data_IF_628460244804
#
_entry.id   IF_628460244804
#
_cell.length_a   1.000
_cell.length_b   1.000
_cell.length_c   1.000
_cell.angle_alpha   90.00
_cell.angle_beta   90.00
_cell.angle_gamma   90.00
#
_symmetry.space_group_name_H-M   'P 1'
#
loop_
_entity.id
_entity.type
_entity.pdbx_description
1 polymer ?
#
# COMPACT_ATOMS: atom_id res chain seq x y z
N UNK A 1 -23.37 10.83 7.94
CA UNK A 1 -23.50 9.08 8.95
C UNK A 1 -22.73 9.47 10.12
N UNK A 2 -23.32 8.99 11.64
CA UNK A 2 -22.44 9.45 12.82
C UNK A 2 -22.12 7.71 12.79
N UNK A 3 -20.81 7.70 12.54
CA UNK A 3 -19.75 6.20 12.70
C UNK A 3 -20.30 5.91 14.09
N UNK A 4 -20.07 4.88 14.89
CA UNK A 4 -20.24 4.31 16.16
C UNK A 4 -18.81 4.35 16.29
N UNK A 5 -17.90 4.50 17.49
CA UNK A 5 -16.71 4.76 18.42
C UNK A 5 -15.97 3.50 17.85
N UNK A 6 -16.94 1.89 17.74
CA UNK A 6 -16.00 0.68 17.39
C UNK A 6 -15.76 0.66 15.68
N UNK A 7 -16.44 1.51 14.64
CA UNK A 7 -16.32 1.47 13.38
C UNK A 7 -14.86 2.11 13.20
N UNK A 8 -14.94 3.78 14.21
CA UNK A 8 -13.84 3.87 13.73
C UNK A 8 -12.54 3.50 14.52
N UNK A 9 -12.76 3.15 15.51
CA UNK A 9 -11.37 2.19 16.46
C UNK A 9 -10.94 1.01 15.11
N UNK A 10 -11.94 0.42 14.87
CA UNK A 10 -11.59 -0.60 13.86
C UNK A 10 -10.54 0.03 12.44
N UNK A 11 -11.26 1.37 11.71
CA UNK A 11 -10.78 1.87 10.81
C UNK A 11 -9.33 2.16 11.43
N UNK A 12 -9.01 2.78 12.39
CA UNK A 12 -7.65 3.32 12.70
C UNK A 12 -6.91 2.09 12.80
N UNK A 13 -7.40 0.84 13.41
CA UNK A 13 -6.77 -0.40 13.47
C UNK A 13 -6.26 -0.91 12.33
N UNK A 14 -6.88 -1.10 11.57
CA UNK A 14 -6.94 -1.18 9.90
C UNK A 14 -5.71 -0.26 9.13
N UNK A 15 -5.86 0.64 9.43
CA UNK A 15 -4.94 1.48 8.94
C UNK A 15 -3.35 1.44 9.14
N UNK A 16 -3.28 1.41 10.72
CA UNK A 16 -2.26 1.44 11.62
C UNK A 16 -1.19 0.06 10.81
N UNK A 17 -2.43 -0.92 11.05
CA UNK A 17 -1.38 -2.23 11.03
C UNK A 17 -1.37 -2.44 9.30
N UNK A 18 -2.18 -2.42 8.51
CA UNK A 18 -2.26 -2.26 6.97
C UNK A 18 -1.23 -1.68 6.66
N UNK A 19 -1.00 -0.16 7.35
CA UNK A 19 -0.21 1.03 6.58
C UNK A 19 1.42 0.30 7.42
N UNK A 20 1.44 0.06 8.31
CA UNK A 20 2.54 0.02 9.41
C UNK A 20 2.92 -1.29 8.49
N UNK A 21 2.47 -2.46 8.30
CA UNK A 21 2.93 -4.06 7.72
C UNK A 21 3.64 -3.57 6.27
N UNK A 22 2.75 -2.63 5.46
CA UNK A 22 2.74 -2.69 4.09
C UNK A 22 4.57 -1.42 3.96
N UNK A 23 4.72 -0.99 4.84
CA UNK A 23 6.14 0.07 4.97
C UNK A 23 7.14 -1.25 5.37
N UNK A 24 7.09 -2.45 5.91
CA UNK A 24 8.03 -3.12 6.17
C UNK A 24 8.59 -3.53 4.73
N UNK A 25 7.66 -3.69 3.51
CA UNK A 25 8.25 -3.80 2.30
C UNK A 25 8.66 -2.92 1.27
N UNK A 26 7.78 -1.59 1.89
CA UNK A 26 8.46 0.14 1.05
C UNK A 26 9.92 0.48 1.38
N UNK A 27 10.56 0.03 2.75
CA UNK A 27 11.49 1.04 3.20
C UNK A 27 12.90 -0.18 2.70
N UNK A 28 13.07 -1.42 2.82
CA UNK A 28 14.22 -1.83 1.83
C UNK A 28 13.96 -1.94 0.34
N UNK A 29 12.55 -1.09 -0.38
CA UNK A 29 12.86 -0.58 -1.47
C UNK A 29 12.99 0.64 -1.74
N UNK A 30 13.21 1.18 -0.89
CA UNK A 30 13.18 2.85 -0.51
C UNK A 30 15.02 3.15 -0.59
N UNK A 31 15.39 2.01 0.17
CA UNK A 31 17.16 1.78 0.57
C UNK A 31 17.47 1.44 -0.82
N UNK A 32 17.17 0.18 -1.78
CA UNK A 32 17.28 0.08 -2.85
C UNK A 32 17.64 1.31 -3.72
N UNK A 33 16.60 1.94 -3.85
CA UNK A 33 16.59 3.29 -4.93
C UNK A 33 17.63 4.30 -4.62
N UNK A 34 17.90 4.65 -3.20
CA UNK A 34 18.62 5.51 -2.81
C UNK A 34 20.35 4.97 -2.84
N UNK A 35 20.24 3.55 -3.05
CA UNK A 35 21.35 2.87 -2.75
C UNK A 35 22.57 3.36 -3.73
N UNK A 36 23.57 3.18 -3.53
CA UNK A 36 24.68 3.60 -4.54
C UNK A 36 25.05 1.28 -5.50
N UNK A 37 24.23 1.76 -6.47
CA UNK A 37 24.10 0.48 -7.47
C UNK A 37 23.76 0.52 -8.47
N UNK A 38 23.59 -0.98 -9.56
CA UNK A 38 22.54 -1.00 -10.66
C UNK A 38 21.35 -1.28 -9.65
N UNK A 39 20.28 -0.88 -10.28
CA UNK A 39 18.58 -1.00 -9.54
C UNK A 39 18.34 -2.34 -10.28
N UNK A 40 18.27 -3.39 -9.84
CA UNK A 40 17.80 -4.74 -9.40
C UNK A 40 16.24 -4.54 -9.04
N UNK A 41 15.83 -4.60 -9.99
CA UNK A 41 14.21 -4.58 -9.09
C UNK A 41 13.32 -4.59 -11.07
N UNK A 42 12.31 -6.11 -10.57
CA UNK A 42 11.78 -6.73 -11.70
C UNK A 42 10.63 -5.43 -12.25
N UNK A 43 10.47 -5.14 -13.68
CA UNK A 43 9.93 -4.24 -14.43
C UNK A 43 8.14 -5.09 -14.74
N UNK A 44 7.60 -5.10 -14.29
CA UNK A 44 6.47 -6.00 -14.66
C UNK A 44 5.31 -5.36 -15.68
N UNK A 45 6.07 -3.91 -15.71
CA UNK A 45 4.78 -3.23 -16.41
C UNK A 45 5.52 -3.06 -18.27
N UNK A 46 6.87 -2.80 -18.04
CA UNK A 46 7.76 -2.99 -19.20
C UNK A 46 8.21 -1.35 -19.14
N UNK A 47 7.88 -0.45 -18.22
CA UNK A 47 8.44 0.90 -18.20
C UNK A 47 10.04 1.17 -17.64
N UNK A 48 10.82 -0.01 -17.24
CA UNK A 48 12.10 0.30 -16.80
C UNK A 48 11.95 -0.06 -15.53
N UNK A 49 13.12 -0.55 -14.72
CA UNK A 49 13.36 -1.24 -13.14
C UNK A 49 13.57 0.36 -12.36
N UNK A 50 13.70 1.26 -12.57
CA UNK A 50 14.26 2.46 -11.91
C UNK A 50 13.03 2.93 -11.41
N UNK A 51 11.78 3.60 -12.92
CA UNK A 51 10.66 3.53 -12.81
C UNK A 51 9.73 3.23 -11.81
N UNK A 52 9.84 1.65 -12.33
CA UNK A 52 8.84 0.46 -11.33
C UNK A 52 9.57 0.50 -9.88
N UNK A 53 10.51 0.66 -9.42
CA UNK A 53 11.22 0.80 -8.03
C UNK A 53 10.40 2.12 -7.47
N UNK A 54 10.44 2.98 -7.75
CA UNK A 54 10.15 4.53 -7.62
C UNK A 54 8.52 4.03 -7.48
N UNK A 55 7.89 4.21 -8.15
CA UNK A 55 6.42 4.56 -7.93
C UNK A 55 5.88 3.45 -6.54
N UNK A 56 6.74 1.70 -6.87
CA UNK A 56 6.30 1.06 -6.23
C UNK A 56 6.88 1.13 -4.60
N UNK A 57 8.32 2.10 -4.17
CA UNK A 57 8.74 2.40 -2.73
C UNK A 57 7.73 4.30 -2.58
N UNK A 58 7.15 4.65 -3.53
CA UNK A 58 6.26 6.01 -3.19
C UNK A 58 5.25 5.20 -2.59
N UNK A 59 4.35 4.48 -3.05
CA UNK A 59 3.20 3.78 -2.81
C UNK A 59 3.43 2.97 -1.50
N UNK A 60 4.62 2.42 -1.20
CA UNK A 60 4.55 1.37 0.14
C UNK A 60 4.85 2.28 1.09
N UNK A 61 5.55 3.23 0.93
CA UNK A 61 6.09 4.35 1.63
C UNK A 61 5.04 5.51 2.45
N UNK A 62 4.85 6.09 0.99
CA UNK A 62 4.73 7.70 1.23
C UNK A 62 2.80 7.55 1.35
N UNK A 63 2.45 6.71 0.45
CA UNK A 63 1.14 6.62 0.36
C UNK A 63 0.52 5.39 1.48
N UNK A 64 1.50 4.77 2.36
CA UNK A 64 0.99 3.68 3.54
C UNK A 64 1.56 5.04 4.53
N UNK A 65 2.30 6.01 4.77
CA UNK A 65 1.87 6.97 5.85
C UNK A 65 0.85 7.68 5.76
N UNK A 66 0.32 8.00 4.56
CA UNK A 66 -0.55 8.81 4.20
C UNK A 66 -2.12 8.53 4.58
N UNK A 67 -1.88 7.24 4.67
CA UNK A 67 -3.26 5.88 4.83
C UNK A 67 -2.78 6.10 6.49
N UNK A 68 -1.86 5.90 6.80
CA UNK A 68 -1.77 5.42 8.91
C UNK A 68 -1.98 6.88 9.32
N UNK A 69 -1.80 7.98 8.64
CA UNK A 69 -2.23 9.66 9.58
C UNK A 69 -3.58 10.19 8.71
N UNK A 70 -4.27 9.12 8.10
CA UNK A 70 -5.26 9.35 7.80
C UNK A 70 -5.82 10.45 7.09
N UNK A 71 -4.79 10.90 6.35
CA UNK A 71 -4.83 12.10 5.33
C UNK A 71 -5.21 11.65 4.18
N UNK A 72 -6.11 12.30 3.69
CA UNK A 72 -6.60 11.72 2.24
C UNK A 72 -6.92 10.50 1.95
N UNK A 73 -6.70 9.03 3.24
CA UNK A 73 -6.76 8.39 2.80
C UNK A 73 -7.49 7.44 1.76
N UNK A 74 -8.49 7.93 1.16
CA UNK A 74 -8.98 7.05 0.05
C UNK A 74 -7.81 7.06 -1.29
N UNK A 75 -7.31 7.78 -1.93
CA UNK A 75 -6.77 8.80 -2.29
C UNK A 75 -5.62 7.68 -2.42
N UNK A 76 -4.70 7.90 -1.26
CA UNK A 76 -3.34 7.24 -0.65
C UNK A 76 -3.54 5.99 -0.79
N UNK A 77 -4.73 5.06 -1.12
CA UNK A 77 -5.36 3.46 -1.04
C UNK A 77 -4.98 3.12 -2.28
N UNK A 78 -5.24 4.11 -3.27
CA UNK A 78 -5.76 3.51 -4.82
C UNK A 78 -3.84 3.18 -4.98
N UNK A 79 -2.64 4.00 -4.94
CA UNK A 79 -1.68 3.40 -5.20
C UNK A 79 -1.27 2.13 -5.10
N UNK A 80 -1.63 2.56 -3.41
CA UNK A 80 -1.37 0.89 -2.49
C UNK A 80 -2.10 -0.73 -3.20
N UNK A 81 -3.45 -0.23 -3.57
CA UNK A 81 -4.35 -1.44 -4.50
C UNK A 81 -3.30 -1.96 -5.25
N UNK A 82 -2.97 -0.63 -6.56
CA UNK A 82 -2.79 -1.16 -7.79
C UNK A 82 -1.61 -1.54 -7.23
N UNK A 83 -0.26 -1.07 -6.96
CA UNK A 83 0.82 -1.87 -6.24
C UNK A 83 0.75 -3.29 -6.16
N UNK A 84 -0.33 -3.42 -5.35
CA UNK A 84 -0.81 -4.83 -4.62
C UNK A 84 -1.04 -6.04 -5.78
N UNK A 85 -1.92 -5.52 -6.63
CA UNK A 85 -2.49 -6.15 -7.35
C UNK A 85 -2.06 -6.64 -8.62
N UNK A 86 -0.81 -5.60 -8.99
CA UNK A 86 0.52 -5.56 -10.01
C UNK A 86 1.72 -6.48 -9.59
N UNK A 87 1.69 -6.58 -8.03
CA UNK A 87 2.74 -7.62 -7.25
C UNK A 87 1.89 -8.86 -7.96
N UNK A 88 0.61 -9.10 -7.50
CA UNK A 88 0.16 -10.78 -7.64
C UNK A 88 -0.37 -10.80 -8.90
N UNK A 89 -0.47 -10.03 -9.59
CA UNK A 89 -1.45 -10.68 -11.09
C UNK A 89 -0.06 -10.54 -12.23
N UNK A 90 1.00 -10.08 -11.94
CA UNK A 90 1.71 -9.04 -13.11
C UNK A 90 2.92 -10.40 -12.56
N UNK A 91 3.44 -9.74 -11.54
CA UNK A 91 4.52 -10.23 -10.77
C UNK A 91 4.95 -11.74 -10.37
N UNK A 92 4.29 -11.88 -9.88
CA UNK A 92 3.73 -13.36 -9.45
C UNK A 92 2.49 -13.95 -9.90
N UNK A 93 2.33 -13.68 -11.43
CA UNK A 93 1.15 -14.30 -11.91
C UNK A 93 1.57 -16.10 -12.38
N UNK A 94 2.28 -16.33 -13.00
CA UNK A 94 3.43 -17.69 -13.00
C UNK A 94 3.12 -18.28 -11.60
N UNK A 95 3.51 -17.66 -10.31
CA UNK A 95 3.91 -18.29 -9.52
C UNK A 95 2.70 -18.79 -8.48
N UNK A 96 3.04 -19.96 -7.63
CA UNK A 96 1.74 -20.64 -6.74
C UNK A 96 1.28 -19.78 -6.15
N UNK A 97 -0.20 -20.33 -5.74
CA UNK A 97 -1.26 -19.34 -4.64
C UNK A 97 -0.26 -18.64 -3.55
N UNK A 98 0.31 -19.18 -2.81
CA UNK A 98 1.02 -18.81 -1.64
C UNK A 98 1.88 -17.87 -1.37
N UNK A 99 2.03 -17.25 -2.98
CA UNK A 99 3.44 -16.01 -3.56
C UNK A 99 2.08 -15.12 -3.48
N UNK A 100 1.22 -15.32 -3.80
CA UNK A 100 -0.15 -14.53 -4.69
C UNK A 100 -0.80 -13.66 -3.19
N UNK A 101 -0.81 -14.51 -2.31
CA UNK A 101 -2.11 -14.19 -1.38
C UNK A 101 -1.97 -13.31 -0.64
N UNK A 102 -0.95 -13.06 0.01
CA UNK A 102 -0.03 -11.61 1.00
C UNK A 102 -0.13 -11.04 0.35
N UNK A 103 0.04 -10.13 -0.85
CA UNK A 103 -0.29 -8.92 -1.69
C UNK A 103 -1.63 -9.10 -2.51
N UNK A 104 -2.57 -10.17 -1.88
CA UNK A 104 -4.26 -10.14 -2.38
C UNK A 104 -4.79 -9.76 -1.07
N UNK A 105 -3.98 -10.17 -0.10
CA UNK A 105 -4.76 -9.79 1.23
C UNK A 105 -4.35 -8.45 1.44
N UNK A 106 -3.59 -7.32 1.08
CA UNK A 106 -2.72 -6.09 0.91
C UNK A 106 -3.68 -5.36 0.27
N UNK A 107 -4.07 -5.72 -0.69
CA UNK A 107 -4.94 -5.43 -1.73
C UNK A 107 -6.48 -5.12 -0.99
N UNK A 108 -6.66 -6.06 -0.57
CA UNK A 108 -7.73 -6.65 -0.06
C UNK A 108 -8.26 -5.43 1.49
N UNK A 109 -7.27 -5.66 1.66
CA UNK A 109 -7.27 -4.31 3.12
C UNK A 109 -7.02 -2.82 3.02
N UNK A 110 -6.09 -2.95 1.94
CA UNK A 110 -6.14 -1.47 1.45
C UNK A 110 -7.68 -1.03 0.54
N UNK A 111 -8.27 -2.12 -0.14
CA UNK A 111 -9.45 -2.01 -0.76
C UNK A 111 -10.97 -1.13 0.16
N UNK A 112 -10.68 -1.98 1.65
CA UNK A 112 -11.83 -1.75 2.44
C UNK A 112 -11.55 -0.73 2.96
N UNK A 113 -10.19 0.01 3.08
CA UNK A 113 -9.54 1.03 3.40
C UNK A 113 -10.55 2.36 2.66
N UNK A 114 -10.26 1.92 1.15
CA UNK A 114 -10.62 3.00 0.33
C UNK A 114 -12.18 3.00 0.58
N UNK A 115 -12.86 1.93 0.68
CA UNK A 115 -14.23 1.92 0.20
C UNK A 115 -14.71 2.66 1.74
N UNK A 116 -14.48 2.54 3.01
CA UNK A 116 -15.14 2.34 4.52
C UNK A 116 -14.44 4.20 4.36
N UNK A 117 -13.13 4.86 4.14
CA UNK A 117 -12.85 5.93 4.05
C UNK A 117 -11.90 6.10 5.53
N UNK A 118 -11.78 7.17 5.53
CA UNK A 118 -11.16 7.97 6.71
C UNK A 118 -11.46 7.50 8.01
N UNK A 119 -12.64 7.30 8.40
CA UNK A 119 -12.84 7.18 9.86
C UNK A 119 -12.53 8.38 10.50
N UNK A 120 -12.97 8.65 11.57
CA UNK A 120 -13.41 10.13 12.98
C UNK A 120 -11.76 10.28 13.24
N UNK A 121 -11.13 9.19 13.39
CA UNK A 121 -9.34 9.40 14.27
C UNK A 121 -8.39 9.71 12.84
N UNK A 122 -9.08 10.08 11.70
CA UNK A 122 -8.23 10.84 10.47
C UNK A 122 -7.93 12.84 10.46
N UNK A 123 -7.02 12.57 10.33
CA UNK A 123 -6.47 13.95 10.01
C UNK A 123 -7.41 15.27 9.40
N UNK A 124 -7.89 14.34 8.28
CA UNK A 124 -8.82 14.45 6.83
C UNK A 124 -10.08 15.04 7.70
N UNK A 125 -10.13 14.79 8.56
CA UNK A 125 -11.93 14.95 9.48
C UNK A 125 -11.77 17.05 10.04
N UNK A 126 -11.64 18.08 9.28
CA UNK A 126 -12.38 19.11 9.91
C UNK A 126 -14.24 18.62 9.56
#
# INVERSE_FOLDING_TARGET
MKSSLKNDLGLLILRIAGGGMIMTHGIPKLSRLFGEGEIEFGDPIGIGPGPSLFLVAFAEVVCALLVIIGLKSRWAAIPLVIAMLVAALIAHGADPFGRKELPLLYAAVFLAIFLLGPGKFSIDRK
#
